data_IF_954144640706
#
_entry.id   IF_954144640706
#
_cell.length_a   1.000
_cell.length_b   1.000
_cell.length_c   1.000
_cell.angle_alpha   90.00
_cell.angle_beta   90.00
_cell.angle_gamma   90.00
#
_symmetry.space_group_name_H-M   'P 1'
#
loop_
_entity.id
_entity.type
_entity.pdbx_description
1 polymer ?
#
# COMPACT_ATOMS: atom_id res chain seq x y z
N UNK A 1 19.64 -16.83 -20.30
CA UNK A 1 18.21 -17.28 -20.05
C UNK A 1 18.25 -18.64 -19.39
N UNK A 2 19.06 -19.39 -19.15
CA UNK A 2 19.60 -20.33 -18.06
C UNK A 2 19.72 -19.98 -16.60
N UNK A 3 20.50 -18.85 -16.14
CA UNK A 3 20.39 -18.21 -14.73
C UNK A 3 19.19 -17.73 -14.22
N UNK A 4 18.03 -17.67 -15.14
CA UNK A 4 16.67 -17.15 -15.16
C UNK A 4 15.80 -18.09 -14.34
N UNK A 5 16.14 -19.45 -15.28
CA UNK A 5 15.48 -20.81 -14.68
C UNK A 5 16.17 -21.63 -13.65
N UNK A 6 17.53 -21.70 -13.58
CA UNK A 6 17.95 -21.97 -12.64
C UNK A 6 17.45 -21.53 -10.88
N UNK A 7 17.50 -19.84 -10.89
CA UNK A 7 17.32 -19.14 -9.79
C UNK A 7 15.63 -19.55 -9.56
N UNK A 8 14.91 -19.72 -10.44
CA UNK A 8 13.11 -20.58 -10.34
C UNK A 8 13.22 -21.38 -9.41
N UNK A 9 14.51 -23.11 -10.08
CA UNK A 9 14.36 -24.20 -9.15
C UNK A 9 14.95 -23.97 -8.38
N UNK A 10 15.81 -22.90 -7.83
CA UNK A 10 16.54 -22.86 -6.42
C UNK A 10 15.16 -22.32 -5.46
N UNK A 11 14.41 -21.32 -6.23
CA UNK A 11 13.38 -20.58 -5.20
C UNK A 11 12.03 -21.77 -5.23
N UNK A 12 11.93 -22.69 -6.06
CA UNK A 12 10.90 -23.64 -5.57
C UNK A 12 11.36 -24.76 -4.98
N UNK A 13 12.71 -25.12 -4.86
CA UNK A 13 13.03 -26.13 -3.72
C UNK A 13 13.31 -25.13 -2.60
N UNK A 14 13.63 -24.25 -2.45
CA UNK A 14 13.52 -23.51 -0.88
C UNK A 14 12.57 -23.44 -0.76
N UNK A 15 11.28 -22.85 -1.25
CA UNK A 15 9.88 -22.96 -0.95
C UNK A 15 9.28 -24.24 -0.40
N UNK A 16 9.35 -25.41 -0.89
CA UNK A 16 9.04 -26.80 -0.62
C UNK A 16 9.67 -27.10 0.48
N UNK A 17 11.22 -27.22 0.86
CA UNK A 17 11.84 -27.28 1.94
C UNK A 17 11.30 -26.49 3.22
N UNK A 18 10.98 -24.78 3.10
CA UNK A 18 9.60 -24.33 3.60
C UNK A 18 8.65 -24.98 4.38
N UNK A 19 7.74 -25.15 3.52
CA UNK A 19 6.77 -26.42 3.28
C UNK A 19 6.60 -27.33 4.45
N UNK A 20 7.94 -27.88 3.90
CA UNK A 20 8.64 -29.41 5.05
C UNK A 20 7.85 -28.45 6.74
N UNK A 21 9.35 -27.51 6.76
CA UNK A 21 9.06 -27.03 8.54
C UNK A 21 7.51 -26.68 8.53
N UNK A 22 6.76 -26.80 8.04
CA UNK A 22 5.19 -26.34 8.21
C UNK A 22 4.25 -27.54 8.53
N UNK A 23 4.84 -28.82 7.79
CA UNK A 23 4.52 -30.27 8.31
C UNK A 23 4.94 -30.76 9.49
N UNK A 24 6.33 -30.28 9.98
CA UNK A 24 7.29 -30.99 11.26
C UNK A 24 7.02 -29.54 12.14
N UNK A 25 5.84 -28.92 12.16
CA UNK A 25 5.56 -28.01 13.42
C UNK A 25 6.40 -27.02 13.53
N UNK A 26 7.65 -26.57 12.97
CA UNK A 26 8.52 -25.35 12.69
C UNK A 26 7.68 -24.24 12.79
N UNK A 27 7.09 -24.31 11.94
CA UNK A 27 6.02 -23.15 11.58
C UNK A 27 4.83 -23.47 11.71
N UNK A 28 4.21 -22.36 12.20
CA UNK A 28 2.36 -22.53 13.01
C UNK A 28 1.65 -22.12 11.27
N UNK A 29 2.70 -21.19 10.08
CA UNK A 29 1.85 -20.78 8.93
C UNK A 29 2.75 -20.18 8.03
N UNK A 30 2.65 -20.49 7.09
CA UNK A 30 3.79 -19.94 5.47
C UNK A 30 3.28 -19.29 4.58
N UNK A 31 3.59 -18.02 4.32
CA UNK A 31 3.03 -16.95 3.33
C UNK A 31 4.41 -17.62 2.28
N UNK A 32 3.78 -17.94 0.58
CA UNK A 32 4.49 -17.40 -0.17
C UNK A 32 3.95 -16.84 -1.37
N UNK A 33 4.73 -15.39 -1.29
CA UNK A 33 4.33 -14.39 -1.98
C UNK A 33 4.42 -15.01 -3.31
N UNK A 34 4.02 -13.73 -4.89
CA UNK A 34 4.32 -13.90 -5.98
C UNK A 34 4.44 -12.46 -6.07
N UNK A 35 6.11 -12.52 -6.70
CA UNK A 35 6.17 -11.21 -6.89
C UNK A 35 6.13 -10.79 -8.82
N UNK A 36 6.06 -9.89 -9.37
CA UNK A 36 5.29 -9.28 -10.57
C UNK A 36 4.77 -10.30 -11.45
N UNK A 37 2.93 -10.82 -11.25
CA UNK A 37 2.88 -12.00 -11.76
C UNK A 37 1.60 -11.66 -12.23
N UNK A 38 1.18 -12.54 -13.29
CA UNK A 38 0.17 -12.35 -13.77
C UNK A 38 -0.52 -13.90 -14.17
N UNK A 39 -1.49 -13.40 -14.53
CA UNK A 39 -2.86 -14.71 -14.94
C UNK A 39 -2.03 -15.70 -15.36
N UNK A 40 -1.42 -15.66 -16.54
CA UNK A 40 -0.31 -16.60 -17.09
C UNK A 40 0.80 -16.43 -17.00
N UNK A 41 1.60 -17.47 -17.24
CA UNK A 41 3.25 -17.29 -16.88
C UNK A 41 4.43 -18.08 -16.12
N UNK A 42 5.08 -18.23 -15.96
CA UNK A 42 5.97 -18.94 -14.83
C UNK A 42 5.55 -18.81 -13.86
N UNK A 43 5.24 -17.76 -12.86
CA UNK A 43 4.97 -17.67 -11.57
C UNK A 43 3.87 -18.07 -11.28
N UNK A 44 2.69 -18.74 -12.14
CA UNK A 44 1.58 -19.28 -12.46
C UNK A 44 2.12 -20.47 -12.67
N UNK A 45 2.70 -21.56 -12.96
CA UNK A 45 3.21 -22.45 -13.06
C UNK A 45 4.16 -22.96 -12.03
N UNK A 46 4.66 -22.08 -10.94
CA UNK A 46 5.61 -22.38 -9.80
C UNK A 46 4.47 -22.06 -8.60
N UNK A 47 3.14 -21.35 -8.59
CA UNK A 47 2.44 -21.65 -8.34
C UNK A 47 1.53 -23.04 -7.89
N UNK A 48 1.49 -23.59 -9.23
CA UNK A 48 0.85 -24.93 -9.42
C UNK A 48 1.42 -25.88 -8.85
N UNK A 49 3.08 -25.85 -8.67
CA UNK A 49 3.82 -26.44 -8.09
C UNK A 49 3.50 -26.55 -6.82
N UNK A 50 4.41 -25.49 -6.35
CA UNK A 50 3.47 -25.27 -4.58
C UNK A 50 2.33 -25.99 -4.36
N UNK A 51 1.14 -25.65 -4.87
CA UNK A 51 -0.30 -26.13 -4.80
C UNK A 51 -0.11 -27.50 -4.23
N UNK A 52 0.30 -28.41 -5.52
CA UNK A 52 0.28 -29.67 -5.49
C UNK A 52 1.10 -29.92 -4.41
N UNK A 53 2.47 -29.51 -4.31
CA UNK A 53 2.85 -30.15 -2.77
C UNK A 53 2.69 -29.95 -1.67
N UNK A 54 1.88 -28.52 -1.54
CA UNK A 54 1.19 -28.46 0.11
C UNK A 54 0.27 -29.21 0.11
N UNK A 55 -0.54 -29.90 -1.11
CA UNK A 55 -1.71 -30.30 -0.99
C UNK A 55 -1.26 -31.98 -0.67
N UNK A 56 0.03 -32.50 -1.38
CA UNK A 56 0.38 -33.50 -0.92
C UNK A 56 0.50 -33.87 0.75
N UNK A 57 1.22 -32.84 0.82
CA UNK A 57 1.77 -32.87 2.25
C UNK A 57 0.59 -32.48 3.45
N UNK A 58 -0.61 -32.38 2.79
CA UNK A 58 -1.81 -31.92 3.97
C UNK A 58 -1.85 -30.88 4.49
N UNK A 59 -0.93 -29.94 4.18
CA UNK A 59 -1.07 -28.24 5.15
C UNK A 59 -1.79 -27.51 4.46
N UNK A 60 -2.32 -27.12 3.41
CA UNK A 60 -2.63 -26.16 2.85
C UNK A 60 -3.39 -25.35 3.61
N UNK A 61 -4.16 -25.49 4.60
CA UNK A 61 -4.87 -24.70 5.40
C UNK A 61 -3.70 -23.83 6.22
N UNK A 62 -2.09 -23.90 6.63
CA UNK A 62 -1.37 -23.08 6.95
C UNK A 62 -0.54 -22.82 6.09
N UNK A 63 -0.87 -22.68 4.56
CA UNK A 63 0.35 -21.97 3.68
C UNK A 63 -0.85 -21.43 2.82
N UNK A 64 -0.46 -19.80 2.40
CA UNK A 64 -0.84 -18.81 1.64
C UNK A 64 -0.18 -18.81 0.66
N UNK A 65 -0.31 -18.90 -0.62
CA UNK A 65 -0.35 -18.79 -2.18
C UNK A 65 -1.15 -17.47 -2.79
N UNK A 66 -0.33 -16.23 -2.18
CA UNK A 66 -1.03 -14.93 -3.06
C UNK A 66 -0.47 -14.06 -3.42
N UNK A 67 -0.90 -13.24 -4.42
CA UNK A 67 0.01 -11.83 -4.90
C UNK A 67 0.62 -11.18 -4.30
N UNK A 68 1.77 -10.17 -4.44
CA UNK A 68 2.37 -9.24 -3.41
C UNK A 68 3.37 -10.01 -2.78
N UNK A 69 4.32 -9.55 -2.55
CA UNK A 69 5.82 -9.72 -1.77
C UNK A 69 6.19 -8.84 -0.51
N UNK A 70 6.57 -7.37 -1.32
CA UNK A 70 6.82 -6.66 -0.30
C UNK A 70 5.86 -5.97 1.14
N UNK A 71 4.68 -6.66 0.91
CA UNK A 71 3.63 -6.36 2.11
C UNK A 71 3.82 -7.30 3.26
N UNK A 72 3.88 -8.87 2.56
CA UNK A 72 3.90 -9.50 3.51
C UNK A 72 4.63 -9.62 4.62
N UNK A 73 5.59 -9.19 5.06
CA UNK A 73 5.88 -9.21 6.53
C UNK A 73 4.98 -8.09 7.24
N UNK A 74 4.15 -7.09 6.50
CA UNK A 74 3.45 -6.36 7.53
C UNK A 74 2.08 -7.07 7.85
N UNK A 75 1.72 -8.34 6.98
CA UNK A 75 0.80 -9.20 7.27
C UNK A 75 1.13 -10.06 7.96
N UNK A 76 2.31 -10.15 8.40
CA UNK A 76 2.81 -11.65 9.08
C UNK A 76 2.66 -10.78 10.73
N UNK A 77 3.13 -9.75 10.35
CA UNK A 77 3.31 -9.29 11.82
C UNK A 77 2.05 -8.63 12.48
N UNK A 78 0.51 -8.37 11.41
CA UNK A 78 -0.58 -8.37 11.96
C UNK A 78 -0.87 -9.49 12.22
N UNK A 79 -0.71 -10.72 11.84
CA UNK A 79 -1.25 -11.79 12.14
C UNK A 79 -0.55 -11.86 13.81
N UNK A 80 0.46 -12.05 13.98
CA UNK A 80 0.85 -12.36 15.26
C UNK A 80 0.71 -11.17 16.03
N UNK A 81 0.30 -9.99 15.66
CA UNK A 81 -0.26 -9.16 16.74
C UNK A 81 -1.55 -9.68 16.82
N UNK A 82 -2.70 -10.28 16.37
CA UNK A 82 -3.72 -10.29 16.06
C UNK A 82 -3.99 -11.11 16.75
N UNK A 83 -3.55 -12.73 16.57
CA UNK A 83 -2.99 -13.91 17.71
C UNK A 83 -2.92 -13.33 19.42
N UNK A 84 -1.71 -12.86 19.21
CA UNK A 84 -1.14 -12.53 21.10
C UNK A 84 -2.32 -12.02 21.56
N UNK A 85 -3.35 -10.90 20.99
CA UNK A 85 -4.20 -9.78 21.41
C UNK A 85 -5.36 -10.80 21.31
N UNK A 86 -5.72 -12.12 21.16
CA UNK A 86 -6.92 -12.99 20.48
C UNK A 86 -8.06 -12.37 19.97
N UNK A 87 -7.24 -10.70 19.19
CA UNK A 87 -8.11 -10.15 18.44
C UNK A 87 -8.54 -10.11 16.75
N UNK A 88 -10.03 -10.99 16.22
CA UNK A 88 -10.38 -11.15 15.29
C UNK A 88 -10.72 -9.81 14.53
N UNK A 89 -10.05 -9.30 13.41
CA UNK A 89 -10.63 -7.93 13.01
C UNK A 89 -11.31 -8.43 11.89
N UNK A 90 -12.50 -7.35 12.13
CA UNK A 90 -13.68 -7.85 10.71
C UNK A 90 -13.63 -6.59 10.10
N UNK A 91 -12.95 -6.48 8.85
CA UNK A 91 -12.50 -5.42 8.04
C UNK A 91 -13.57 -5.38 6.98
N UNK A 92 -14.34 -4.33 6.68
CA UNK A 92 -15.57 -3.72 5.72
C UNK A 92 -14.63 -3.29 4.76
N UNK A 93 -14.82 -3.66 3.26
CA UNK A 93 -14.14 -3.54 2.55
C UNK A 93 -15.07 -2.59 1.25
N UNK A 94 -14.94 -1.11 0.84
CA UNK A 94 -15.54 -0.29 -0.35
C UNK A 94 -14.54 -0.07 -0.83
N UNK A 95 -15.21 -0.68 -2.24
CA UNK A 95 -14.74 -0.35 -3.52
C UNK A 95 -15.49 1.19 -3.99
N UNK A 96 -14.56 2.36 -4.75
CA UNK A 96 -14.74 3.54 -5.98
C UNK A 96 -15.57 3.34 -6.83
N UNK A 97 -15.57 1.85 -7.68
CA UNK A 97 -16.13 1.56 -8.75
C UNK A 97 -16.78 0.13 -8.39
N UNK A 98 -18.25 -0.48 -8.54
CA UNK A 98 -18.78 -1.33 -8.32
C UNK A 98 -18.60 -2.49 -9.71
N UNK A 99 -17.69 -2.44 -10.01
CA UNK A 99 -16.89 -3.69 -11.13
C UNK A 99 -15.24 -3.76 -10.85
N UNK A 100 -14.95 -2.78 -9.61
CA UNK A 100 -13.34 -2.87 -9.24
C UNK A 100 -13.26 -4.37 -8.71
N UNK A 101 -13.84 -4.85 -7.77
CA UNK A 101 -13.48 -6.21 -7.37
C UNK A 101 -13.07 -7.27 -8.40
N UNK A 102 -13.66 -6.98 -9.55
CA UNK A 102 -13.54 -7.67 -10.88
C UNK A 102 -12.18 -7.57 -11.75
N UNK A 103 -11.83 -6.36 -11.57
CA UNK A 103 -10.26 -6.50 -11.83
C UNK A 103 -9.43 -7.09 -11.65
N UNK A 104 -8.71 -7.41 -12.36
CA UNK A 104 -7.04 -8.00 -12.41
C UNK A 104 -5.84 -6.70 -12.21
N UNK A 105 -5.80 -6.62 -11.39
CA UNK A 105 -4.69 -5.19 -11.54
C UNK A 105 -3.35 -5.76 -12.09
N UNK A 106 -2.72 -4.41 -12.71
CA UNK A 106 -1.42 -5.03 -13.03
C UNK A 106 -0.37 -5.28 -11.95
N UNK A 107 0.33 -6.39 -12.32
CA UNK A 107 1.98 -7.53 -11.93
C UNK A 107 0.66 -8.44 -10.93
N UNK A 108 -0.23 -8.59 -11.22
CA UNK A 108 -1.28 -9.47 -10.09
C UNK A 108 -1.94 -10.61 -11.28
N UNK A 109 -2.29 -11.79 -10.84
CA UNK A 109 -2.90 -12.71 -11.37
C UNK A 109 -3.82 -13.41 -11.21
N UNK A 110 -4.56 -12.38 -10.57
CA UNK A 110 -5.85 -13.04 -9.62
C UNK A 110 -7.27 -11.26 -9.88
N UNK A 111 -8.59 -11.54 -9.61
CA UNK A 111 -9.09 -11.00 -9.54
C UNK A 111 -9.21 -9.90 -8.12
N UNK A 112 -8.54 -8.36 -7.83
CA UNK A 112 -8.90 -7.92 -7.08
C UNK A 112 -9.54 -8.41 -5.39
N UNK A 113 -10.78 -8.45 -6.00
CA UNK A 113 -11.55 -8.81 -4.93
C UNK A 113 -11.39 -10.26 -3.96
N UNK A 114 -10.53 -11.34 -4.78
CA UNK A 114 -10.05 -12.04 -4.16
C UNK A 114 -8.92 -12.01 -3.63
N UNK A 115 -7.87 -11.30 -3.82
CA UNK A 115 -7.05 -10.78 -3.46
C UNK A 115 -6.93 -10.25 -1.95
N UNK A 116 -8.33 -9.19 -2.04
CA UNK A 116 -8.15 -8.74 -1.14
C UNK A 116 -8.86 -9.64 -0.21
N UNK A 117 -9.16 -10.95 -0.02
CA UNK A 117 -9.85 -11.85 1.08
C UNK A 117 -8.67 -12.23 1.23
N UNK A 118 -7.62 -12.89 0.72
CA UNK A 118 -6.49 -13.34 0.62
C UNK A 118 -5.75 -12.89 1.62
N UNK A 119 -5.30 -11.39 1.39
CA UNK A 119 -4.69 -10.59 2.32
C UNK A 119 -5.78 -10.07 3.96
N UNK A 120 -6.89 -10.45 3.94
CA UNK A 120 -7.44 -10.11 4.89
C UNK A 120 -7.59 -11.62 5.78
N UNK A 121 -7.45 -13.05 5.36
CA UNK A 121 -7.23 -13.67 5.87
C UNK A 121 -5.47 -13.98 6.37
N UNK A 122 -5.02 -13.58 5.54
CA UNK A 122 -3.78 -13.75 5.64
C UNK A 122 -3.09 -13.12 7.03
N UNK A 123 -3.72 -11.32 7.14
CA UNK A 123 -3.30 -10.51 8.54
C UNK A 123 -4.48 -11.37 9.74
N UNK A 124 -4.55 -12.60 9.63
CA UNK A 124 -5.73 -12.99 10.51
C UNK A 124 -6.92 -12.72 11.06
N UNK A 125 -7.80 -11.66 9.56
CA UNK A 125 -9.12 -10.98 10.07
C UNK A 125 -9.61 -12.24 9.19
N UNK A 126 -11.20 -11.38 9.03
CA UNK A 126 -12.16 -11.75 8.49
C UNK A 126 -12.94 -10.43 7.75
N UNK A 127 -13.35 -10.66 6.33
CA UNK A 127 -13.90 -9.91 5.30
C UNK A 127 -15.66 -9.88 5.69
N UNK A 128 -15.60 -9.03 6.54
CA UNK A 128 -17.33 -8.01 6.43
C UNK A 128 -17.71 -7.62 5.32
N UNK A 129 -19.26 -7.86 5.26
CA UNK A 129 -20.06 -7.33 4.34
C UNK A 129 -20.89 -6.00 4.47
N UNK A 130 -21.17 -6.19 6.41
CA UNK A 130 -22.12 -4.68 7.08
C UNK A 130 -21.03 -3.66 7.64
N UNK A 131 -21.09 -2.62 7.46
CA UNK A 131 -20.15 -2.03 7.79
C UNK A 131 -20.13 -1.07 9.30
N UNK A 132 -21.46 -1.74 10.07
CA UNK A 132 -21.94 -2.07 10.95
C UNK A 132 -21.33 -2.64 12.13
N UNK A 133 -20.63 -3.97 11.33
CA UNK A 133 -20.00 -4.92 12.35
C UNK A 133 -18.63 -5.21 12.39
N UNK A 134 -18.59 -4.00 11.26
CA UNK A 134 -16.50 -4.02 10.91
C UNK A 134 -15.74 -3.41 12.32
N UNK A 135 -14.37 -3.74 12.46
CA UNK A 135 -13.70 -2.82 13.31
C UNK A 135 -13.06 -1.74 12.63
N UNK A 136 -12.92 -2.13 11.38
CA UNK A 136 -12.34 -1.06 10.67
C UNK A 136 -12.59 -0.94 9.10
N UNK A 137 -12.21 -0.01 8.39
CA UNK A 137 -12.85 0.31 6.53
C UNK A 137 -11.26 -0.13 5.80
N UNK A 138 -11.41 -0.94 4.73
CA UNK A 138 -10.41 -0.82 4.00
C UNK A 138 -11.01 -0.31 2.47
N UNK A 139 -10.94 1.70 2.70
CA UNK A 139 -11.40 1.87 1.17
C UNK A 139 -10.21 1.83 -0.01
N UNK A 140 -10.52 1.11 -1.04
CA UNK A 140 -10.17 0.87 -2.23
C UNK A 140 -10.47 1.49 -3.45
N UNK A 141 -9.62 2.72 -3.52
CA UNK A 141 -10.30 3.27 -4.99
C UNK A 141 -8.96 2.27 -6.35
N UNK A 142 -10.05 2.03 -7.16
CA UNK A 142 -9.89 1.30 -8.23
C UNK A 142 -10.92 1.34 -9.06
N UNK A 143 -10.63 1.95 -10.59
CA UNK A 143 -11.18 1.96 -11.42
C UNK A 143 -12.09 0.45 -11.81
N UNK A 144 -13.75 0.33 -11.97
CA UNK A 144 -14.23 -0.75 -13.10
C UNK A 144 -13.64 -1.63 -14.28
N UNK A 145 -12.47 -0.88 -14.75
CA UNK A 145 -11.92 -1.16 -16.03
C UNK A 145 -10.66 -1.62 -16.01
N UNK A 146 -9.68 -0.84 -15.49
CA UNK A 146 -8.47 -1.59 -15.76
C UNK A 146 -7.69 -0.84 -14.45
N UNK A 147 -6.19 -0.94 -14.42
CA UNK A 147 -5.05 -0.14 -13.11
C UNK A 147 -4.80 0.27 -14.78
N UNK A 148 -3.75 1.22 -14.54
CA UNK A 148 -3.17 2.33 -14.97
C UNK A 148 -1.85 2.29 -14.90
N UNK A 149 -0.30 2.82 -15.53
CA UNK A 149 0.69 3.30 -14.65
C UNK A 149 0.59 5.16 -14.07
N UNK A 150 1.08 5.22 -12.88
CA UNK A 150 0.71 6.71 -12.74
C UNK A 150 1.67 7.64 -13.53
N UNK A 151 2.51 7.07 -13.85
CA UNK A 151 3.59 7.77 -15.05
C UNK A 151 3.10 8.13 -16.45
N UNK A 152 1.75 7.54 -17.06
CA UNK A 152 1.24 7.50 -17.81
C UNK A 152 -0.38 7.32 -18.14
N UNK A 153 -0.85 8.49 -16.47
CA UNK A 153 -1.86 8.59 -16.40
C UNK A 153 -2.93 9.49 -16.97
N UNK A 154 -2.06 10.67 -18.30
CA UNK A 154 -2.39 11.07 -19.01
C UNK A 154 -3.20 10.78 -20.39
N UNK A 155 -2.85 9.42 -21.11
CA UNK A 155 -2.36 9.16 -22.16
C UNK A 155 -3.11 7.98 -21.64
N UNK A 156 -3.46 6.96 -20.74
CA UNK A 156 -4.07 5.77 -20.26
C UNK A 156 -5.60 5.45 -19.60
N UNK A 157 -5.83 6.83 -18.58
CA UNK A 157 -7.22 7.32 -18.27
C UNK A 157 -7.83 7.95 -19.53
N UNK A 158 -8.96 6.65 -19.45
CA UNK A 158 -9.92 7.29 -20.63
C UNK A 158 -11.37 7.62 -20.22
N UNK A 159 -12.34 7.77 -20.71
CA UNK A 159 -13.68 8.61 -20.27
C UNK A 159 -14.45 6.73 -19.31
N UNK A 160 -14.04 5.64 -19.85
CA UNK A 160 -14.43 4.67 -19.39
C UNK A 160 -14.20 4.40 -17.78
N UNK A 161 -13.07 4.63 -17.78
CA UNK A 161 -12.10 4.51 -16.59
C UNK A 161 -12.62 5.59 -15.50
N UNK A 162 -13.19 6.85 -16.08
CA UNK A 162 -13.25 8.12 -15.25
C UNK A 162 -15.19 7.63 -14.91
N UNK A 163 -15.94 6.96 -16.06
CA UNK A 163 -17.59 7.01 -15.93
C UNK A 163 -17.44 5.62 -15.31
N UNK A 164 -16.67 4.87 -14.59
CA UNK A 164 -16.66 3.40 -13.65
C UNK A 164 -16.81 3.68 -12.31
N UNK A 165 -16.07 5.10 -12.25
CA UNK A 165 -16.47 5.23 -10.75
C UNK A 165 -17.73 6.50 -10.18
N UNK A 166 -17.79 6.13 -8.69
CA UNK A 166 -18.32 7.32 -8.46
C UNK A 166 -17.73 8.27 -7.32
N UNK A 167 -16.71 9.10 -7.63
CA UNK A 167 -15.63 9.57 -6.33
C UNK A 167 -16.17 10.39 -5.60
N UNK A 168 -17.14 11.16 -5.62
CA UNK A 168 -18.27 11.91 -4.92
C UNK A 168 -18.40 11.00 -3.77
N UNK A 169 -18.79 10.12 -4.54
CA UNK A 169 -20.23 9.39 -3.13
C UNK A 169 -19.22 8.52 -2.24
N UNK A 170 -18.03 8.06 -2.82
CA UNK A 170 -16.86 6.86 -2.01
C UNK A 170 -16.34 8.15 -1.25
N UNK A 171 -15.78 9.53 -1.47
CA UNK A 171 -15.33 10.03 -0.73
C UNK A 171 -16.24 10.86 0.75
N UNK A 172 -17.38 10.86 0.15
CA UNK A 172 -18.43 11.07 1.66
C UNK A 172 -18.60 9.84 2.25
N UNK A 173 -18.52 8.65 1.77
CA UNK A 173 -18.98 7.61 2.39
C UNK A 173 -17.89 7.43 3.76
N UNK A 174 -16.66 7.74 3.40
CA UNK A 174 -15.42 7.86 4.07
C UNK A 174 -15.76 8.35 5.58
N UNK A 175 -16.10 9.95 5.12
CA UNK A 175 -16.32 10.87 5.83
C UNK A 175 -17.45 10.24 6.86
N UNK A 176 -18.56 9.59 5.83
CA UNK A 176 -19.96 9.30 6.85
C UNK A 176 -19.31 8.07 7.66
N UNK A 177 -19.04 6.66 7.48
CA UNK A 177 -18.22 5.94 8.36
C UNK A 177 -17.23 6.48 9.40
N UNK A 178 -16.36 7.12 9.06
CA UNK A 178 -15.88 7.88 9.98
C UNK A 178 -15.78 8.46 11.52
N UNK A 179 -17.32 9.45 11.13
CA UNK A 179 -18.16 10.49 11.58
C UNK A 179 -19.84 9.25 12.15
N UNK A 180 -19.63 8.31 11.85
CA UNK A 180 -21.32 7.92 12.89
C UNK A 180 -20.51 6.55 13.11
N UNK A 181 -19.47 5.78 12.53
CA UNK A 181 -19.27 4.62 13.11
C UNK A 181 -18.01 4.40 13.94
N UNK A 182 -17.00 5.61 14.00
CA UNK A 182 -16.32 6.16 15.00
C UNK A 182 -15.10 4.80 14.61
N UNK A 183 -14.45 4.65 13.27
CA UNK A 183 -13.52 3.46 13.03
C UNK A 183 -12.84 3.69 12.48
N UNK A 184 -11.70 2.93 12.93
CA UNK A 184 -10.48 3.85 11.93
C UNK A 184 -10.64 3.32 10.30
N UNK A 185 -9.83 4.15 9.24
CA UNK A 185 -10.63 4.42 7.92
C UNK A 185 -8.58 3.86 7.12
N UNK A 186 -8.61 3.14 6.25
CA UNK A 186 -7.29 3.03 5.22
C UNK A 186 -7.63 3.52 3.84
N UNK A 187 -6.94 3.99 3.16
CA UNK A 187 -6.99 3.84 1.74
C UNK A 187 -6.04 3.66 1.31
N UNK A 188 -6.22 2.43 0.10
CA UNK A 188 -5.42 2.07 -0.93
C UNK A 188 -5.67 2.49 -2.05
N UNK A 189 -4.67 3.50 -2.21
CA UNK A 189 -5.32 4.25 -3.55
C UNK A 189 -4.62 3.38 -4.75
N UNK A 190 -4.68 1.97 -5.58
CA UNK A 190 -4.78 1.29 -6.51
C UNK A 190 -4.87 1.63 -7.94
N UNK A 191 -5.46 2.67 -8.16
CA UNK A 191 -5.92 3.44 -9.57
C UNK A 191 -5.00 3.40 -10.54
N UNK A 192 -3.80 3.87 -9.99
CA UNK A 192 -2.45 3.31 -10.57
C UNK A 192 -2.14 2.64 -9.90
N UNK A 193 -0.75 1.59 -10.97
CA UNK A 193 0.25 1.37 -9.79
C UNK A 193 1.32 2.31 -10.02
N UNK A 194 2.49 2.06 -9.23
CA UNK A 194 3.61 2.49 -9.02
C UNK A 194 3.20 4.23 -9.19
N UNK A 195 2.17 4.53 -8.08
CA UNK A 195 1.68 6.09 -7.19
C UNK A 195 0.15 5.92 -7.81
N UNK A 196 0.18 7.28 -7.39
CA UNK A 196 -1.48 7.65 -6.95
C UNK A 196 -2.20 8.30 -8.58
N UNK A 197 -3.34 8.37 -8.58
CA UNK A 197 -4.30 8.99 -9.22
C UNK A 197 -4.33 10.55 -8.83
N UNK A 198 -4.16 11.53 -9.77
CA UNK A 198 -3.60 12.67 -9.52
C UNK A 198 -5.01 13.45 -9.15
N UNK A 199 -6.48 13.51 -9.53
CA UNK A 199 -7.72 13.47 -9.56
C UNK A 199 -8.34 13.34 -8.49
N UNK A 200 -8.06 12.03 -8.00
CA UNK A 200 -8.61 11.09 -7.01
C UNK A 200 -7.85 12.13 -5.46
N UNK A 201 -6.38 11.77 -5.65
CA UNK A 201 -5.78 12.30 -4.36
C UNK A 201 -6.27 14.17 -4.75
N UNK A 202 -6.17 14.99 -5.47
CA UNK A 202 -6.61 16.39 -5.76
C UNK A 202 -8.35 16.47 -5.00
N UNK A 203 -9.30 16.03 -5.40
CA UNK A 203 -10.59 15.61 -5.05
C UNK A 203 -10.45 15.58 -3.50
N UNK A 204 -10.34 14.61 -2.65
CA UNK A 204 -9.71 13.90 -1.33
C UNK A 204 -8.85 15.47 -0.61
N UNK A 205 -8.60 16.48 -1.37
CA UNK A 205 -7.75 17.55 -0.49
C UNK A 205 -9.29 18.63 -0.58
N UNK A 206 -9.84 18.37 -2.06
CA UNK A 206 -10.71 19.78 -2.23
C UNK A 206 -12.40 19.29 -1.32
N UNK A 207 -12.30 18.06 -0.79
CA UNK A 207 -13.22 17.34 -0.15
C UNK A 207 -12.78 17.37 1.53
N UNK A 208 -11.42 17.82 1.47
CA UNK A 208 -11.13 17.67 3.40
C UNK A 208 -11.25 16.47 3.67
N UNK A 209 -10.70 15.01 3.09
CA UNK A 209 -10.74 13.66 3.74
C UNK A 209 -9.71 13.37 4.63
N UNK A 210 -8.81 14.29 4.17
CA UNK A 210 -7.11 13.59 4.85
C UNK A 210 -7.64 13.15 6.42
N UNK A 211 -7.98 13.95 7.33
CA UNK A 211 -8.39 14.00 8.55
C UNK A 211 -9.38 12.62 9.00
N UNK A 212 -9.82 12.24 8.01
CA UNK A 212 -11.06 11.50 8.45
C UNK A 212 -10.00 9.89 8.30
N UNK A 213 -8.86 10.07 7.73
CA UNK A 213 -8.41 8.56 7.41
C UNK A 213 -7.30 8.02 8.72
N UNK A 214 -7.33 6.65 9.09
CA UNK A 214 -5.95 6.70 9.42
C UNK A 214 -4.64 6.32 8.70
N UNK A 215 -4.69 5.47 7.59
CA UNK A 215 -3.86 5.09 6.88
C UNK A 215 -4.05 5.30 5.30
N UNK A 216 -2.67 5.46 4.74
CA UNK A 216 -2.98 5.97 2.96
C UNK A 216 -1.65 4.61 2.33
N UNK A 217 -1.99 4.26 0.98
CA UNK A 217 -0.83 3.94 0.29
C UNK A 217 -1.25 4.15 -0.87
N UNK A 218 -0.21 4.06 -1.37
CA UNK A 218 -0.26 3.95 -3.24
C UNK A 218 1.04 4.37 -3.88
N UNK A 219 1.87 2.98 -3.37
CA UNK A 219 2.99 2.56 -3.87
C UNK A 219 2.97 1.15 -4.59
N UNK A 220 3.97 1.15 -5.93
CA UNK A 220 4.12 -0.15 -6.39
C UNK A 220 2.74 -1.08 -7.27
N UNK A 221 2.69 -2.12 -6.73
CA UNK A 221 1.34 -3.08 -7.09
C UNK A 221 0.05 -2.72 -6.02
N UNK A 222 -0.75 -3.81 -6.67
CA UNK A 222 -2.32 -3.58 -5.48
C UNK A 222 -1.56 -4.18 -4.07
N UNK A 223 -1.22 -5.22 -4.12
CA UNK A 223 -0.72 -5.91 -3.22
C UNK A 223 0.04 -5.44 -2.10
N UNK A 224 0.78 -4.85 -3.03
CA UNK A 224 1.78 -4.40 -2.01
C UNK A 224 0.84 -2.92 -0.87
N UNK A 225 0.51 -2.25 -1.83
CA UNK A 225 -0.31 -0.92 -0.85
C UNK A 225 -1.09 -1.63 -0.33
N UNK A 226 -2.23 -2.80 -0.66
CA UNK A 226 -3.39 -3.34 0.17
C UNK A 226 -2.71 -3.44 1.49
N UNK A 227 -1.75 -4.46 1.60
CA UNK A 227 -1.26 -5.38 2.30
C UNK A 227 -0.59 -4.10 3.54
N UNK A 228 -0.39 -3.25 2.90
CA UNK A 228 0.05 -2.42 3.93
C UNK A 228 -0.43 -1.44 4.91
N UNK A 229 -1.69 -0.81 3.95
CA UNK A 229 -2.70 -0.46 4.45
C UNK A 229 -3.35 -1.16 5.52
N UNK A 230 -3.61 -2.57 5.05
CA UNK A 230 -4.50 -2.71 5.99
C UNK A 230 -3.69 -3.49 7.45
N UNK A 231 -2.52 -3.83 7.36
CA UNK A 231 -1.88 -4.11 8.34
C UNK A 231 -1.63 -2.95 9.34
N UNK A 232 -1.90 -1.23 8.78
CA UNK A 232 -1.89 -0.63 9.57
C UNK A 232 -2.92 -0.41 10.05
N UNK A 233 -4.59 -0.41 9.66
CA UNK A 233 -5.49 -0.49 10.35
C UNK A 233 -6.46 -1.22 11.06
N UNK A 234 -5.60 -2.21 11.24
CA UNK A 234 -6.26 -3.61 11.59
C UNK A 234 -5.56 -3.08 13.50
N UNK A 235 -4.11 -2.21 13.26
CA UNK A 235 -3.40 -2.92 14.51
C UNK A 235 -4.40 -1.38 14.99
N UNK A 236 -4.09 -0.09 14.29
CA UNK A 236 -4.73 1.09 14.69
C UNK A 236 -6.61 0.91 15.67
N UNK A 237 -7.20 -0.24 14.72
CA UNK A 237 -8.83 -0.36 15.03
C UNK A 237 -8.67 -1.00 16.09
N UNK A 238 -7.68 -2.23 16.70
CA UNK A 238 -7.63 -2.53 17.95
C UNK A 238 -7.58 -0.85 18.97
N UNK A 239 -6.81 -0.50 18.54
CA UNK A 239 -6.50 0.54 19.86
C UNK A 239 -7.41 1.70 19.30
N UNK A 240 -8.32 1.81 18.86
CA UNK A 240 -9.69 2.72 18.48
C UNK A 240 -9.15 3.84 18.15
N UNK A 241 -8.19 3.84 17.12
CA UNK A 241 -7.10 5.02 16.34
C UNK A 241 -6.27 5.93 17.21
N UNK A 242 -5.57 5.09 18.31
CA UNK A 242 -5.15 5.67 19.35
C UNK A 242 -5.40 6.80 19.85
N UNK A 243 -6.96 7.39 19.93
CA UNK A 243 -7.07 8.79 20.65
C UNK A 243 -7.10 9.06 21.61
N UNK A 244 -6.95 7.71 22.31
CA UNK A 244 -6.47 7.96 24.10
C UNK A 244 -5.27 8.17 24.35
N UNK A 245 -4.40 7.97 23.46
CA UNK A 245 -2.57 8.39 23.34
C UNK A 245 -2.28 9.09 22.45
N UNK A 246 -2.48 10.60 22.48
CA UNK A 246 -1.77 11.46 21.74
C UNK A 246 -0.14 11.61 21.16
N UNK A 247 0.41 10.80 21.95
CA UNK A 247 2.15 10.49 21.26
C UNK A 247 2.03 9.54 20.46
N UNK A 248 1.11 8.27 20.48
CA UNK A 248 0.67 7.15 19.72
C UNK A 248 0.07 7.46 18.24
N UNK A 249 -0.55 8.19 18.70
CA UNK A 249 -1.94 8.96 17.42
C UNK A 249 -0.66 9.76 16.16
N UNK A 250 -0.04 10.78 17.14
CA UNK A 250 1.14 11.39 16.00
C UNK A 250 1.94 10.60 15.14
N UNK A 251 2.57 9.64 15.95
CA UNK A 251 3.39 8.95 15.36
C UNK A 251 2.33 7.99 14.04
N UNK A 252 1.13 7.38 14.48
CA UNK A 252 0.60 6.95 13.50
C UNK A 252 0.06 7.53 12.39
N UNK A 253 -0.10 9.01 12.54
CA UNK A 253 -0.62 9.92 11.70
C UNK A 253 1.10 10.42 10.59
N UNK A 254 1.92 10.57 11.55
CA UNK A 254 3.67 10.81 10.90
C UNK A 254 3.78 9.73 9.83
N UNK A 255 3.60 7.98 10.24
CA UNK A 255 3.55 6.75 9.07
C UNK A 255 2.68 7.33 8.09
N UNK A 256 1.32 7.75 8.06
CA UNK A 256 0.65 7.79 6.94
C UNK A 256 1.23 9.38 5.99
N UNK A 257 1.54 9.84 6.88
CA UNK A 257 2.24 11.37 6.05
C UNK A 257 3.36 10.78 5.73
N UNK A 258 4.26 9.77 5.81
CA UNK A 258 5.39 9.79 4.68
C UNK A 258 4.93 8.92 3.69
N UNK A 259 3.79 7.92 3.73
CA UNK A 259 3.35 7.49 2.54
C UNK A 259 2.26 8.44 1.56
N UNK A 260 2.15 9.62 2.20
CA UNK A 260 1.76 10.44 1.54
C UNK A 260 2.46 11.21 0.79
N UNK A 261 3.72 11.52 1.44
CA UNK A 261 4.65 11.79 0.74
C UNK A 261 5.69 11.18 -0.84
N UNK A 262 5.52 9.54 -0.15
CA UNK A 262 6.24 8.57 -0.99
C UNK A 262 5.42 8.45 -2.20
N UNK A 263 3.90 8.04 -1.73
CA UNK A 263 3.41 7.63 -3.20
C UNK A 263 2.37 8.67 -4.08
N UNK A 264 2.21 9.65 -3.53
CA UNK A 264 1.67 10.84 -4.61
C UNK A 264 2.63 11.79 -4.37
N UNK A 265 3.55 12.44 -3.97
CA UNK A 265 4.20 13.26 -4.01
C UNK A 265 6.07 13.11 -4.32
N UNK A 266 6.68 11.98 -4.53
CA UNK A 266 7.67 11.77 -4.93
C UNK A 266 7.40 10.49 -5.67
N UNK A 267 6.49 9.59 -6.10
CA UNK A 267 6.37 8.42 -7.18
C UNK A 267 5.22 9.39 -8.34
N UNK A 268 4.37 9.75 -7.65
CA UNK A 268 3.24 10.23 -8.91
C UNK A 268 3.64 12.05 -9.47
N UNK A 269 4.08 13.15 -8.91
CA UNK A 269 4.34 14.16 -8.97
C UNK A 269 5.49 14.41 -9.25
N UNK A 270 6.75 13.78 -8.69
CA UNK A 270 7.79 14.84 -8.94
C UNK A 270 8.90 13.89 -9.73
N UNK A 271 8.39 12.74 -9.59
CA UNK A 271 9.05 11.50 -10.82
C UNK A 271 9.69 11.92 -12.41
N UNK A 272 8.68 12.63 -13.12
CA UNK A 272 8.53 12.83 -14.11
C UNK A 272 8.96 14.54 -14.58
N UNK A 273 9.23 15.27 -13.08
CA UNK A 273 9.55 16.25 -13.47
C UNK A 273 11.12 16.18 -12.85
N UNK A 274 11.82 15.41 -12.21
CA UNK A 274 13.27 15.58 -11.74
C UNK A 274 13.86 15.38 -13.47
N UNK A 275 13.85 14.41 -14.25
CA UNK A 275 14.09 14.11 -15.44
C UNK A 275 14.06 15.49 -16.52
N UNK A 276 12.77 16.51 -16.28
CA UNK A 276 12.51 17.79 -17.15
C UNK A 276 13.43 18.94 -16.51
N UNK A 277 13.72 19.21 -15.05
CA UNK A 277 13.87 20.60 -14.43
C UNK A 277 14.91 19.93 -14.23
N UNK A 278 15.51 18.71 -14.48
CA UNK A 278 16.88 19.33 -14.01
C UNK A 278 17.50 18.57 -15.41
N UNK A 279 17.48 19.26 -16.37
CA UNK A 279 17.76 18.59 -18.14
C UNK A 279 19.59 19.19 -17.77
N UNK A 280 19.72 20.03 -17.05
CA UNK A 280 21.42 20.32 -16.70
C UNK A 280 22.67 19.43 -16.39
N UNK A 281 22.08 18.20 -16.18
CA UNK A 281 22.76 17.25 -15.98
C UNK A 281 22.96 16.03 -17.22
N UNK A 282 24.13 16.44 -17.92
CA UNK A 282 24.71 15.47 -19.06
C UNK A 282 24.50 14.31 -18.52
N UNK A 283 24.13 13.36 -18.62
CA UNK A 283 24.43 11.92 -18.56
C UNK A 283 23.32 11.54 -17.14
N UNK A 284 22.46 12.00 -16.87
CA UNK A 284 21.44 12.01 -15.56
C UNK A 284 21.24 10.40 -15.70
N UNK A 285 21.11 9.15 -14.94
CA UNK A 285 20.72 7.77 -14.90
C UNK A 285 20.30 7.46 -13.83
N UNK A 286 18.51 7.77 -13.48
CA UNK A 286 17.54 7.52 -12.92
C UNK A 286 17.67 6.17 -12.18
N UNK A 287 18.37 5.32 -12.45
CA UNK A 287 18.41 4.35 -11.82
C UNK A 287 20.17 3.95 -11.17
N UNK A 288 20.86 5.35 -11.25
CA UNK A 288 22.13 5.24 -11.34
C UNK A 288 22.94 6.51 -10.71
N UNK A 289 22.20 7.56 -9.60
CA UNK A 289 22.44 8.92 -8.85
C UNK A 289 24.12 9.24 -9.17
N UNK A 290 24.39 8.17 -8.23
CA UNK A 290 26.51 8.76 -8.50
C UNK A 290 26.41 9.39 -8.02
N UNK A 291 27.85 9.97 -8.55
CA UNK A 291 27.97 11.88 -8.22
C UNK A 291 26.18 12.67 -7.88
N UNK A 292 25.58 12.69 -8.29
CA UNK A 292 24.20 13.58 -8.72
C UNK A 292 23.66 13.16 -7.81
N UNK A 293 23.67 12.05 -6.75
CA UNK A 293 22.59 12.09 -5.37
C UNK A 293 22.38 12.30 -4.68
N UNK A 294 23.09 13.52 -4.56
CA UNK A 294 23.72 14.84 -3.52
C UNK A 294 22.21 15.61 -4.09
N UNK A 295 22.59 16.34 -5.41
CA UNK A 295 22.46 17.40 -5.93
C UNK A 295 20.59 17.12 -6.26
N UNK A 296 20.12 15.80 -6.50
CA UNK A 296 18.94 15.26 -6.88
C UNK A 296 18.31 14.98 -5.21
N UNK A 297 18.55 14.69 -4.37
CA UNK A 297 18.17 14.62 -2.75
C UNK A 297 17.66 15.88 -2.83
N UNK A 298 18.78 17.03 -2.80
CA UNK A 298 18.22 18.42 -2.08
C UNK A 298 16.95 18.93 -3.18
N UNK A 299 17.16 18.81 -4.31
CA UNK A 299 16.09 19.28 -5.32
C UNK A 299 14.49 18.73 -4.99
N UNK A 300 14.88 17.43 -4.78
CA UNK A 300 13.67 16.27 -4.20
C UNK A 300 13.21 16.82 -2.92
N UNK A 301 13.99 17.09 -1.58
CA UNK A 301 13.79 17.59 -0.51
C UNK A 301 12.89 19.38 -0.69
N UNK A 302 13.59 19.67 -1.35
CA UNK A 302 13.14 21.44 -1.39
C UNK A 302 11.47 21.39 -2.24
N UNK A 303 11.43 20.58 -2.99
CA UNK A 303 10.00 20.12 -3.54
C UNK A 303 9.05 19.34 -2.20
N UNK A 304 9.50 18.70 -1.80
CA UNK A 304 8.75 18.19 -0.45
C UNK A 304 8.45 18.92 0.45
N UNK A 305 9.37 19.96 0.98
CA UNK A 305 9.47 20.32 1.90
C UNK A 305 8.06 22.04 1.28
N UNK A 306 8.74 22.29 0.42
CA UNK A 306 7.60 23.35 -0.24
C UNK A 306 5.65 22.85 -0.40
N UNK A 307 5.69 21.42 -1.04
CA UNK A 307 4.66 20.87 -0.87
C UNK A 307 4.05 20.55 0.15
N UNK A 308 4.63 19.96 1.53
CA UNK A 308 4.04 19.59 2.59
C UNK A 308 3.80 20.74 3.28
N UNK A 309 4.26 21.75 3.33
CA UNK A 309 3.96 22.91 3.96
C UNK A 309 2.51 23.92 3.55
N UNK A 310 2.13 23.83 2.19
CA UNK A 310 1.05 23.63 1.91
C UNK A 310 -0.02 23.32 2.40
N UNK A 311 0.39 21.90 2.45
CA UNK A 311 -0.40 20.71 2.59
C UNK A 311 -1.15 20.50 4.40
N UNK A 312 0.12 20.98 4.74
CA UNK A 312 0.24 20.63 6.58
C UNK A 312 -1.14 22.27 6.61
N UNK A 313 -0.35 23.40 6.02
CA UNK A 313 -1.24 24.64 6.72
C UNK A 313 -2.76 24.56 5.73
N UNK A 314 -3.34 23.89 5.08
CA UNK A 314 -4.58 23.61 4.71
C UNK A 314 -5.54 22.73 6.08
N UNK A 315 -4.77 21.92 6.02
CA UNK A 315 -5.37 20.97 7.40
C UNK A 315 -4.75 21.73 9.28
N UNK A 316 -4.21 22.97 8.88
CA UNK A 316 -4.02 23.38 10.25
C UNK A 316 -2.72 22.93 11.16
N UNK A 317 -1.89 21.86 10.51
CA UNK A 317 -1.27 20.97 10.47
C UNK A 317 0.41 21.59 10.61
N UNK A 318 0.78 22.49 10.18
CA UNK A 318 1.87 23.71 10.26
C UNK A 318 2.30 23.35 11.31
N UNK A 319 2.43 23.28 12.57
CA UNK A 319 3.22 23.24 14.04
C UNK A 319 3.49 22.05 14.10
N UNK A 320 2.55 20.81 13.76
CA UNK A 320 2.42 19.29 14.26
C UNK A 320 3.33 18.99 13.37
N UNK A 321 3.76 19.00 12.55
CA UNK A 321 4.75 17.49 11.64
C UNK A 321 5.67 18.46 10.71
N UNK A 322 6.83 18.19 10.58
CA UNK A 322 7.83 17.81 9.42
C UNK A 322 8.24 16.97 8.94
N UNK A 323 9.33 16.84 7.52
CA UNK A 323 10.32 16.18 7.35
C UNK A 323 11.44 16.27 8.21
N UNK A 324 11.83 15.07 8.46
CA UNK A 324 12.94 15.21 9.66
C UNK A 324 14.21 14.77 9.10
N UNK A 325 13.92 13.43 7.84
CA UNK A 325 14.70 12.49 6.88
C UNK A 325 14.15 12.43 5.61
N UNK A 326 14.84 12.79 4.63
CA UNK A 326 14.74 12.49 3.38
C UNK A 326 15.54 11.91 2.89
N UNK A 327 16.04 10.58 1.72
CA UNK A 327 16.84 10.49 1.18
C UNK A 327 16.26 9.05 0.07
N UNK A 328 17.32 8.38 -1.03
CA UNK A 328 16.97 7.14 -1.70
C UNK A 328 17.51 5.77 -0.62
N UNK A 329 16.45 4.73 -0.49
CA UNK A 329 16.48 3.99 -0.39
C UNK A 329 18.02 2.66 -1.12
N UNK A 330 18.16 3.73 -2.27
CA UNK A 330 18.90 3.32 -3.46
C UNK A 330 19.85 4.51 -4.23
N UNK A 331 20.72 3.81 -4.61
CA UNK A 331 21.25 5.11 -5.51
C UNK A 331 20.58 5.27 -6.81
N UNK A 332 19.34 5.44 -6.40
CA UNK A 332 18.29 5.55 -7.72
C UNK A 332 16.52 6.45 -7.11
N UNK A 333 15.97 7.10 -7.92
CA UNK A 333 14.81 8.14 -7.76
C UNK A 333 13.55 7.22 -7.58
N UNK A 334 13.80 5.62 -7.36
CA UNK A 334 12.53 4.94 -7.67
C UNK A 334 12.00 4.64 -6.18
N UNK A 335 13.21 4.93 -5.29
CA UNK A 335 12.58 4.55 -3.76
C UNK A 335 12.88 5.35 -2.55
N UNK A 336 12.30 5.50 -2.07
CA UNK A 336 12.28 7.11 -0.90
C UNK A 336 12.43 6.16 0.39
N UNK A 337 13.21 7.12 1.05
CA UNK A 337 12.91 6.96 2.69
C UNK A 337 13.22 8.15 2.99
N UNK A 338 11.44 8.54 3.59
CA UNK A 338 10.92 9.26 4.20
C UNK A 338 10.04 9.29 5.68
N UNK A 339 10.90 10.38 6.43
CA UNK A 339 10.57 10.07 8.04
C UNK A 339 9.88 11.61 8.31
N UNK A 340 8.91 11.38 8.70
CA UNK A 340 7.82 12.51 9.00
C UNK A 340 7.75 13.01 10.57
N UNK A 341 8.16 13.60 11.49
CA UNK A 341 7.71 13.18 12.71
C UNK A 341 6.76 14.49 13.38
N UNK A 342 6.89 14.64 14.42
CA UNK A 342 6.52 15.70 15.37
C UNK A 342 7.51 16.98 15.61
N UNK A 343 7.01 18.23 15.37
CA UNK A 343 7.85 19.13 15.46
C UNK A 343 8.26 19.68 17.18
N UNK A 344 9.10 19.54 17.70
CA UNK A 344 9.60 19.46 18.73
C UNK A 344 9.25 20.04 20.57
N UNK A 345 8.33 20.74 19.94
CA UNK A 345 7.60 21.88 21.10
C UNK A 345 6.57 21.37 21.21
N UNK A 346 6.81 20.26 22.71
CA UNK A 346 5.09 20.02 23.68
C UNK A 346 5.12 21.31 24.61
N UNK A 347 4.09 21.85 24.01
CA UNK A 347 3.29 22.82 24.68
C UNK A 347 2.11 23.12 24.28
N UNK A 348 0.96 22.59 24.51
CA UNK A 348 -0.18 22.16 24.05
C UNK A 348 -0.86 21.35 23.05
N UNK A 349 -1.42 20.58 23.12
CA UNK A 349 -2.28 20.05 22.29
C UNK A 349 -2.98 19.07 23.23
#
# INVERSE_FOLDING_TARGET
MTDFVERRNIDREVNKKSALLVKDNVFDTLNIPKDDNGEYGMSAMDSQVMLNEVNRLGISHRVYIYPGTDEVACNIFTRIFCESKSYLPRVYVRYSATNAPFVVPKYEDRLLGESIKWQIHSAGGIFEECAEFSDCMLAVNMSGTKQVEASRQKEDIDSAFRTSTNIHEFLNYIKFYRKIMDKSIGIAEISCCNGCENSFMEMMMQLDVFPYITAFGGWNTAQNTIGVVLSHIIIASFYKGYRNNVRTYLKSESFKLGFLLSDWVCQTLLQDRVSKEVDDIKNLDLYRLKENHLKIREWYMNELEMWFNEFLNKYGWEKSFAIKNFDFDWDSVYFYNIVVSEKNDHKNL
#
